data_IF_515278554789
#
_entry.id   IF_515278554789
#
_cell.length_a   1.000
_cell.length_b   1.000
_cell.length_c   1.000
_cell.angle_alpha   90.00
_cell.angle_beta   90.00
_cell.angle_gamma   90.00
#
_symmetry.space_group_name_H-M   'P 1'
#
loop_
_entity.id
_entity.type
_entity.pdbx_description
1 polymer ?
#
# COMPACT_ATOMS: atom_id res chain seq x y z
N UNK A 1 -12.35 4.00 0.12
CA UNK A 1 -13.51 4.33 -1.10
C UNK A 1 -14.74 3.42 -0.82
N UNK A 2 -15.87 3.60 -0.53
CA UNK A 2 -17.13 3.00 -0.04
C UNK A 2 -18.55 4.00 -0.85
N UNK A 3 -19.44 3.10 -1.32
CA UNK A 3 -20.19 3.10 -2.27
C UNK A 3 -21.62 2.30 -1.88
N UNK A 4 -22.66 3.26 -1.98
CA UNK A 4 -23.90 2.64 -1.39
C UNK A 4 -24.82 2.71 -2.85
N UNK A 5 -25.25 0.97 -3.20
CA UNK A 5 -25.89 1.27 -4.49
C UNK A 5 -27.32 0.83 -3.93
N UNK A 6 -28.50 0.45 -5.13
CA UNK A 6 -29.51 -0.10 -4.62
C UNK A 6 -29.46 -1.14 -6.32
N UNK A 7 -29.91 -2.14 -6.28
CA UNK A 7 -30.31 -2.77 -7.91
C UNK A 7 -32.01 -2.09 -7.59
N UNK A 8 -32.24 -1.81 -9.12
CA UNK A 8 -33.54 -1.23 -9.56
C UNK A 8 -34.56 -2.65 -9.19
N UNK A 9 -35.52 -2.48 -8.06
CA UNK A 9 -36.59 -2.80 -8.11
C UNK A 9 -36.44 -3.51 -7.06
N UNK A 10 -35.02 -3.61 -6.16
CA UNK A 10 -34.67 -4.49 -4.73
C UNK A 10 -35.13 -3.01 -3.72
N UNK A 11 -35.86 -3.62 -2.70
CA UNK A 11 -36.32 -2.88 -1.25
C UNK A 11 -35.14 -2.43 -0.45
N UNK A 12 -33.71 -3.75 -0.49
CA UNK A 12 -32.65 -3.43 0.10
C UNK A 12 -31.32 -2.67 -0.51
N UNK A 13 -30.12 -1.88 0.27
CA UNK A 13 -29.21 -0.95 -0.56
C UNK A 13 -27.88 -2.33 -0.25
N UNK A 14 -26.78 -2.22 -0.86
CA UNK A 14 -25.65 -2.77 -0.66
C UNK A 14 -24.26 -1.55 -0.13
N UNK A 15 -23.45 -1.64 0.53
CA UNK A 15 -22.39 -0.98 0.64
C UNK A 15 -21.31 -1.56 0.34
N UNK A 16 -20.60 -1.05 -0.79
CA UNK A 16 -19.60 -1.41 -1.06
C UNK A 16 -18.35 -0.78 -1.03
N UNK A 17 -17.08 -1.72 -0.62
CA UNK A 17 -15.70 -0.91 -0.03
C UNK A 17 -14.92 -1.42 -0.59
N UNK A 18 -13.67 -0.59 -1.38
CA UNK A 18 -12.61 -0.68 -1.99
C UNK A 18 -11.58 -0.12 -1.78
N UNK A 19 -10.10 -0.70 -1.37
CA UNK A 19 -9.00 0.20 -0.82
C UNK A 19 -7.73 -0.68 -0.65
N UNK A 20 -6.82 -0.41 0.11
CA UNK A 20 -5.43 -1.45 0.53
C UNK A 20 -6.05 -2.24 1.31
N UNK A 21 -5.80 -3.26 1.13
CA UNK A 21 -6.06 -4.82 1.70
C UNK A 21 -5.80 -4.93 3.19
N UNK A 22 -5.16 -4.17 3.69
CA UNK A 22 -4.93 -4.38 4.94
C UNK A 22 -5.87 -3.29 5.94
N UNK A 23 -6.00 -2.45 5.24
CA UNK A 23 -7.02 -1.51 6.13
C UNK A 23 -8.45 -2.45 5.52
N UNK A 24 -9.04 -2.46 4.15
CA UNK A 24 -10.14 -3.31 3.90
C UNK A 24 -10.53 -4.68 5.11
N UNK A 25 -9.93 -5.53 4.82
CA UNK A 25 -9.35 -6.66 5.71
C UNK A 25 -9.78 -6.43 7.31
N UNK A 26 -9.28 -5.26 8.11
CA UNK A 26 -9.56 -4.58 9.14
C UNK A 26 -10.91 -4.21 9.59
N UNK A 27 -11.69 -3.96 8.66
CA UNK A 27 -13.21 -3.15 8.68
C UNK A 27 -13.83 -4.66 8.03
N UNK A 28 -13.39 -5.80 8.12
CA UNK A 28 -14.20 -6.68 7.96
C UNK A 28 -14.91 -7.96 8.72
N UNK A 29 -15.70 -8.88 9.32
CA UNK A 29 -16.10 -9.74 9.85
C UNK A 29 -14.26 -10.36 9.47
N UNK A 30 -14.22 -11.09 11.26
CA UNK A 30 -13.11 -12.19 10.38
C UNK A 30 -13.14 -12.97 10.04
N UNK A 31 -14.23 -14.13 10.14
CA UNK A 31 -14.93 -15.25 9.46
C UNK A 31 -14.66 -15.10 7.72
N UNK A 32 -14.75 -14.00 7.15
CA UNK A 32 -14.89 -13.86 5.74
C UNK A 32 -13.80 -13.42 5.25
N UNK A 33 -12.41 -12.94 6.23
CA UNK A 33 -11.00 -12.84 5.58
C UNK A 33 -10.46 -14.52 5.45
N UNK A 34 -9.91 -15.25 4.31
CA UNK A 34 -9.30 -16.05 4.19
C UNK A 34 -8.13 -16.08 5.25
N UNK A 35 -7.53 -17.26 5.94
CA UNK A 35 -6.84 -17.59 6.27
C UNK A 35 -5.25 -17.21 6.04
N UNK A 36 -5.53 -17.66 4.86
CA UNK A 36 -4.17 -17.50 4.04
C UNK A 36 -4.21 -15.61 3.45
N UNK A 37 -4.72 -15.13 3.64
CA UNK A 37 -4.84 -13.51 3.03
C UNK A 37 -3.37 -12.65 2.99
N UNK A 38 -2.84 -12.99 4.27
CA UNK A 38 -1.68 -12.14 4.31
C UNK A 38 -0.31 -12.88 3.34
N UNK A 39 -0.53 -14.24 3.49
CA UNK A 39 0.49 -14.89 2.39
C UNK A 39 0.26 -14.46 0.92
N UNK A 40 -0.93 -14.31 0.38
CA UNK A 40 -1.43 -14.67 -0.79
C UNK A 40 -1.07 -13.00 -1.25
N UNK A 41 -1.57 -11.76 -0.21
CA UNK A 41 -1.12 -10.54 -0.20
C UNK A 41 0.19 -10.21 -0.51
N UNK A 42 0.96 -11.13 0.27
CA UNK A 42 2.95 -10.80 -0.07
C UNK A 42 3.22 -10.91 -1.35
N UNK A 43 3.20 -12.46 -1.83
CA UNK A 43 2.92 -13.20 -2.78
C UNK A 43 2.88 -12.03 -3.98
N UNK A 44 1.76 -11.42 -4.19
CA UNK A 44 1.56 -10.77 -5.37
C UNK A 44 2.10 -9.31 -5.30
N UNK A 45 2.15 -8.78 -4.32
CA UNK A 45 2.84 -7.50 -3.55
C UNK A 45 4.17 -7.87 -4.05
N UNK A 46 5.22 -8.65 -3.79
CA UNK A 46 6.20 -9.11 -3.74
C UNK A 46 6.63 -9.06 -5.82
N UNK A 47 5.72 -9.18 -5.92
CA UNK A 47 5.75 -9.48 -7.71
C UNK A 47 5.58 -8.57 -8.24
N UNK A 48 5.08 -6.84 -7.39
CA UNK A 48 5.29 -5.80 -8.55
C UNK A 48 3.67 -5.54 -8.96
N UNK A 49 2.48 -6.77 -8.37
CA UNK A 49 1.16 -6.46 -8.69
C UNK A 49 0.55 -5.20 -7.86
N UNK A 50 0.30 -4.51 -8.15
CA UNK A 50 -1.36 -3.90 -7.63
C UNK A 50 -2.35 -4.39 -7.17
N UNK A 51 -2.22 -4.27 -6.02
CA UNK A 51 -3.68 -4.84 -4.94
C UNK A 51 -4.25 -4.51 -4.15
N UNK A 52 -5.68 -4.57 -4.74
CA UNK A 52 -6.84 -4.01 -4.08
C UNK A 52 -8.26 -4.54 -3.71
N UNK A 53 -8.10 -5.08 -2.08
CA UNK A 53 -9.40 -5.23 -1.44
C UNK A 53 -10.66 -4.69 -1.66
N UNK A 54 -11.69 -5.38 -1.99
CA UNK A 54 -13.21 -5.51 -1.98
C UNK A 54 -13.77 -5.87 -0.55
N UNK A 55 -15.05 -5.14 -0.21
CA UNK A 55 -16.02 -6.16 1.11
C UNK A 55 -17.16 -4.95 0.48
N UNK A 56 -18.15 -6.09 0.91
CA UNK A 56 -19.15 -5.71 0.73
C UNK A 56 -20.67 -6.22 2.24
N UNK A 57 -21.28 -4.84 2.24
CA UNK A 57 -22.09 -5.15 3.40
C UNK A 57 -23.73 -4.96 3.06
N UNK A 58 -24.62 -5.65 2.85
CA UNK A 58 -25.89 -6.04 3.12
C UNK A 58 -26.57 -4.88 3.87
N UNK A 59 -27.07 -4.10 3.74
CA UNK A 59 -27.82 -2.66 5.01
C UNK A 59 -29.21 -3.20 4.71
N UNK A 60 -29.49 -2.80 6.18
CA UNK A 60 -31.19 -2.99 6.52
C UNK A 60 -32.13 -2.81 5.59
N UNK A 61 -33.44 -3.35 5.69
CA UNK A 61 -34.25 -2.92 4.63
C UNK A 61 -34.91 -1.52 4.49
N UNK A 62 -34.95 -1.83 5.70
CA UNK A 62 -35.60 -0.57 6.41
C UNK A 62 -34.69 0.79 5.97
N UNK A 63 -33.18 0.88 5.77
CA UNK A 63 -32.51 1.96 5.47
C UNK A 63 -33.10 2.92 4.15
N UNK A 64 -33.46 4.13 4.11
CA UNK A 64 -33.71 5.33 3.16
C UNK A 64 -32.33 5.77 2.82
N UNK A 65 -32.15 6.31 1.28
CA UNK A 65 -31.81 7.22 0.97
C UNK A 65 -31.17 8.30 1.62
N UNK A 66 -31.94 9.30 2.33
CA UNK A 66 -32.01 10.08 3.70
C UNK A 66 -31.19 9.85 4.51
N UNK A 67 -31.28 8.82 5.28
CA UNK A 67 -30.50 8.09 6.11
C UNK A 67 -29.38 7.79 5.81
N UNK A 68 -28.94 7.12 4.76
CA UNK A 68 -27.76 6.61 4.37
C UNK A 68 -26.91 7.77 4.37
N UNK A 69 -27.30 9.20 3.62
CA UNK A 69 -26.57 9.72 3.65
C UNK A 69 -25.79 11.02 5.01
N UNK A 70 -26.80 10.32 5.91
CA UNK A 70 -26.37 10.85 7.64
C UNK A 70 -25.74 10.29 7.89
N UNK A 71 -25.13 8.92 7.92
CA UNK A 71 -24.75 7.39 8.83
C UNK A 71 -23.31 8.16 8.29
N UNK A 72 -22.41 8.21 9.32
CA UNK A 72 -21.28 8.25 9.70
C UNK A 72 -20.43 7.22 9.04
N UNK A 73 -19.19 7.62 8.46
CA UNK A 73 -18.26 6.64 7.17
C UNK A 73 -18.10 5.79 7.95
N UNK A 74 -17.43 5.84 9.08
CA UNK A 74 -16.84 4.83 10.23
C UNK A 74 -17.65 3.25 10.00
N UNK A 75 -18.95 3.54 10.69
CA UNK A 75 -20.22 2.93 10.96
C UNK A 75 -20.60 2.41 9.28
N UNK A 76 -20.68 3.16 8.32
CA UNK A 76 -20.79 2.48 7.13
C UNK A 76 -20.03 1.76 6.57
N UNK A 77 -18.30 1.80 6.62
CA UNK A 77 -17.46 0.89 6.60
C UNK A 77 -16.90 -0.28 7.28
N UNK A 78 -17.79 -0.01 8.75
CA UNK A 78 -17.20 -1.47 9.47
C UNK A 78 -18.20 -2.56 9.32
N UNK A 79 -18.24 -4.19 10.11
CA UNK A 79 -18.52 -5.01 9.58
C UNK A 79 -19.06 -5.74 8.59
N UNK A 80 -18.22 -5.64 7.27
CA UNK A 80 -18.03 -5.95 6.12
C UNK A 80 -17.78 -7.34 5.58
N UNK A 81 -18.27 -7.88 4.43
CA UNK A 81 -18.28 -8.89 4.39
C UNK A 81 -16.73 -9.22 2.81
N UNK A 82 -15.64 -9.88 3.39
CA UNK A 82 -14.54 -9.51 2.37
C UNK A 82 -14.91 -10.33 1.01
N UNK A 83 -14.62 -9.77 0.35
CA UNK A 83 -15.00 -10.39 -1.35
C UNK A 83 -14.00 -11.16 -2.23
N UNK A 84 -12.60 -10.28 -2.02
CA UNK A 84 -11.90 -10.58 -2.84
C UNK A 84 -10.51 -9.92 -3.06
N UNK A 85 -9.85 -10.10 -3.28
CA UNK A 85 -8.89 -9.18 -4.16
C UNK A 85 -8.91 -8.79 -5.93
N UNK A 86 -8.36 -7.80 -5.99
CA UNK A 86 -8.49 -7.78 -7.26
C UNK A 86 -6.35 -7.09 -7.60
N UNK A 87 -6.16 -7.92 -8.64
CA UNK A 87 -5.00 -7.99 -8.70
C UNK A 87 -4.83 -7.60 -9.98
N UNK A 88 -3.44 -6.19 -10.13
CA UNK A 88 -3.27 -5.39 -11.52
C UNK A 88 -1.49 -5.26 -11.73
N UNK A 89 -1.69 -5.48 -13.18
CA UNK A 89 -0.23 -5.25 -13.03
C UNK A 89 -0.32 -3.92 -13.75
N UNK A 90 1.30 -3.29 -13.37
CA UNK A 90 1.74 -2.16 -12.92
C UNK A 90 2.92 -2.42 -14.37
N UNK A 91 2.10 -2.00 -15.48
CA UNK A 91 3.14 -2.46 -16.59
C UNK A 91 4.15 -1.22 -17.06
N UNK A 92 5.54 -1.15 -16.92
CA UNK A 92 6.68 -0.40 -17.34
C UNK A 92 6.09 0.56 -18.81
N UNK A 93 6.25 1.50 -18.94
CA UNK A 93 6.78 1.83 -20.73
C UNK A 93 7.62 1.57 -21.39
N UNK A 94 7.91 1.08 -21.99
CA UNK A 94 8.91 0.29 -23.00
C UNK A 94 9.52 1.43 -22.85
N UNK A 95 10.15 2.53 -22.82
CA UNK A 95 10.83 3.67 -22.84
C UNK A 95 11.76 3.65 -21.60
N UNK A 96 10.92 3.52 -20.18
CA UNK A 96 11.09 3.91 -19.01
C UNK A 96 12.56 3.43 -18.44
N UNK A 97 12.89 2.40 -19.08
CA UNK A 97 14.08 2.02 -18.49
C UNK A 97 15.68 2.61 -19.14
N UNK A 98 15.66 2.82 -20.49
CA UNK A 98 16.21 3.71 -21.43
C UNK A 98 16.24 5.18 -21.17
N UNK A 99 15.20 5.76 -20.60
CA UNK A 99 15.47 7.08 -20.22
C UNK A 99 16.00 7.32 -18.66
N UNK A 100 15.52 6.39 -18.01
CA UNK A 100 16.67 6.63 -16.74
C UNK A 100 17.93 6.09 -16.87
N UNK A 101 18.53 4.92 -17.72
CA UNK A 101 19.73 5.10 -17.86
C UNK A 101 20.41 6.11 -18.62
N UNK A 102 19.78 6.96 -19.03
CA UNK A 102 20.40 8.43 -19.66
C UNK A 102 20.79 9.16 -19.08
N UNK A 103 18.97 9.31 -18.07
CA UNK A 103 18.92 10.77 -17.09
C UNK A 103 20.20 10.23 -16.60
N UNK A 104 20.79 8.49 -15.80
CA UNK A 104 21.74 8.49 -14.92
C UNK A 104 23.32 8.74 -15.32
N UNK A 105 23.17 7.85 -16.64
CA UNK A 105 24.95 8.66 -17.43
C UNK A 105 24.76 10.35 -17.76
N UNK A 106 23.66 10.95 -17.56
CA UNK A 106 23.74 12.33 -17.82
C UNK A 106 24.28 13.24 -15.90
N UNK A 107 24.09 12.21 -15.09
CA UNK A 107 24.59 12.27 -13.55
C UNK A 107 22.75 13.06 -12.92
N UNK A 108 21.66 13.14 -13.34
CA UNK A 108 20.74 13.37 -12.87
C UNK A 108 20.23 12.77 -12.06
N UNK A 109 19.58 13.24 -10.87
CA UNK A 109 19.07 12.04 -9.73
C UNK A 109 17.61 12.04 -10.11
N UNK A 110 17.36 10.71 -10.30
CA UNK A 110 16.21 10.15 -10.33
C UNK A 110 15.29 10.13 -8.87
N UNK A 111 14.09 10.21 -8.76
CA UNK A 111 13.23 9.72 -7.61
C UNK A 111 11.87 9.71 -7.67
N UNK A 112 11.67 8.15 -7.29
CA UNK A 112 9.90 8.07 -7.51
C UNK A 112 9.35 8.43 -6.35
N UNK A 113 8.04 9.02 -6.78
CA UNK A 113 7.08 9.72 -5.48
C UNK A 113 5.72 8.75 -6.08
N UNK A 114 5.60 8.02 -4.96
CA UNK A 114 4.24 7.34 -5.60
C UNK A 114 3.30 6.76 -3.78
N UNK A 115 2.20 6.89 -4.39
CA UNK A 115 0.92 5.91 -3.03
C UNK A 115 0.59 4.81 -3.03
N UNK A 116 1.05 4.14 -3.95
CA UNK A 116 1.28 2.33 -3.70
C UNK A 116 2.07 2.10 -2.87
N UNK A 117 1.51 0.61 -1.96
CA UNK A 117 2.30 -0.17 -1.40
C UNK A 117 3.83 -0.44 -1.51
N UNK A 118 4.67 0.09 -0.67
CA UNK A 118 6.30 -0.47 -0.48
C UNK A 118 6.65 -0.72 -1.14
N UNK A 119 5.81 -2.17 -0.90
CA UNK A 119 6.49 -3.44 -1.82
C UNK A 119 6.39 -3.54 -3.58
N UNK A 120 5.30 -3.20 -3.57
CA UNK A 120 4.80 -2.51 -5.18
C UNK A 120 5.80 -1.70 -5.75
N UNK A 121 6.01 -0.39 -5.16
CA UNK A 121 6.95 0.43 -5.32
C UNK A 121 8.45 0.16 -5.62
N UNK A 122 9.29 -0.65 -4.82
CA UNK A 122 10.16 -1.23 -4.69
C UNK A 122 10.88 -2.26 -5.90
N UNK A 123 9.43 -3.11 -6.67
CA UNK A 123 9.68 -3.87 -7.45
C UNK A 123 9.67 -3.44 -8.43
N UNK A 124 8.89 -2.01 -8.92
CA UNK A 124 8.70 -1.20 -9.79
C UNK A 124 9.92 -0.31 -10.15
N UNK A 125 10.57 -0.02 -9.27
CA UNK A 125 11.96 0.69 -8.80
C UNK A 125 12.84 -0.47 -9.22
N UNK A 126 13.06 -2.12 -9.16
CA UNK A 126 14.02 -2.62 -9.58
C UNK A 126 13.82 -2.94 -10.93
N UNK A 127 12.59 -2.92 -11.54
CA UNK A 127 12.10 -3.46 -12.61
C UNK A 127 12.65 -2.66 -13.49
N UNK A 128 12.83 -1.01 -13.19
CA UNK A 128 12.74 -0.07 -14.53
C UNK A 128 14.47 0.28 -14.37
N UNK A 129 14.78 -0.33 -13.01
CA UNK A 129 16.41 -0.30 -13.25
C UNK A 129 16.78 0.98 -11.99
N UNK A 130 15.71 1.86 -11.48
CA UNK A 130 16.27 2.62 -10.71
C UNK A 130 16.78 2.39 -9.56
N UNK A 131 16.55 1.20 -9.12
CA UNK A 131 17.74 0.04 -7.80
C UNK A 131 18.06 -1.06 -8.81
N UNK A 132 19.54 -0.97 -8.29
CA UNK A 132 20.23 -1.94 -8.96
C UNK A 132 20.41 -3.73 -8.07
N UNK A 133 20.21 -4.46 -8.99
CA UNK A 133 19.79 -5.44 -7.90
C UNK A 133 20.64 -5.98 -6.76
N UNK A 134 21.68 -5.74 -6.76
CA UNK A 134 22.63 -5.83 -5.80
C UNK A 134 22.62 -4.32 -4.76
N UNK A 135 21.70 -3.55 -5.10
CA UNK A 135 21.44 -2.34 -3.94
C UNK A 135 20.60 -2.78 -2.72
N UNK A 136 20.98 -2.98 -1.67
CA UNK A 136 19.73 -2.73 -0.70
C UNK A 136 19.04 -1.92 -0.62
N UNK A 137 17.69 -2.05 0.25
CA UNK A 137 16.70 -1.28 0.17
C UNK A 137 16.72 -1.14 2.12
N UNK A 138 16.47 0.68 2.30
CA UNK A 138 16.20 0.94 3.28
C UNK A 138 14.65 1.49 3.17
N UNK A 139 13.78 0.91 4.48
CA UNK A 139 12.26 1.57 4.95
C UNK A 139 13.06 2.56 5.98
N UNK A 140 12.56 3.53 5.83
CA UNK A 140 12.83 4.36 7.03
C UNK A 140 11.06 4.67 6.98
N UNK A 141 10.72 4.95 8.69
CA UNK A 141 9.46 5.51 9.03
C UNK A 141 9.37 6.24 10.15
N UNK A 142 9.05 8.16 9.25
CA UNK A 142 9.26 8.67 9.80
C UNK A 142 8.00 9.29 11.01
N UNK A 143 8.49 9.19 12.47
CA UNK A 143 7.46 9.26 13.30
C UNK A 143 7.41 10.79 13.89
N UNK A 144 6.07 11.95 13.91
CA UNK A 144 6.26 13.37 14.13
C UNK A 144 6.41 13.54 16.01
N UNK A 145 6.44 14.49 15.75
CA UNK A 145 6.88 15.00 17.22
C UNK A 145 5.26 14.87 18.13
N UNK A 146 5.62 14.32 19.49
CA UNK A 146 3.80 13.98 19.96
C UNK A 146 4.23 14.49 21.76
N UNK A 147 3.92 14.96 22.39
CA UNK A 147 3.61 14.77 23.47
C UNK A 147 5.02 15.83 24.15
N UNK A 148 6.29 16.34 23.61
CA UNK A 148 6.83 16.91 24.00
C UNK A 148 8.18 16.58 23.87
N UNK A 149 7.94 14.90 22.68
CA UNK A 149 9.27 14.22 22.05
C UNK A 149 9.43 14.55 20.78
N UNK A 150 10.74 14.44 20.80
CA UNK A 150 11.26 14.96 19.56
C UNK A 150 10.90 14.04 18.07
N UNK A 151 10.70 14.14 17.15
CA UNK A 151 10.79 13.73 15.71
C UNK A 151 11.60 12.67 15.53
N UNK A 152 11.08 11.78 15.64
CA UNK A 152 12.26 9.89 15.15
C UNK A 152 11.79 9.68 13.75
N UNK A 153 13.22 8.87 13.37
CA UNK A 153 13.00 8.24 12.13
C UNK A 153 13.44 6.46 12.40
N UNK A 154 12.34 5.55 12.36
CA UNK A 154 13.07 4.32 12.48
C UNK A 154 13.48 3.48 11.27
N UNK A 155 14.34 2.94 10.90
CA UNK A 155 14.88 2.01 10.01
C UNK A 155 15.05 1.02 9.53
N UNK A 156 14.83 -0.04 8.84
CA UNK A 156 14.75 -1.28 8.69
C UNK A 156 15.13 -2.06 7.23
N UNK A 157 16.06 -2.71 6.76
CA UNK A 157 15.71 -3.19 5.47
C UNK A 157 15.02 -3.52 4.90
N UNK A 158 14.67 -3.82 3.86
CA UNK A 158 13.34 -4.56 3.23
C UNK A 158 13.99 -6.32 3.14
N UNK A 159 15.42 -6.13 2.61
CA UNK A 159 14.85 -7.84 2.35
C UNK A 159 15.97 -8.30 3.26
N UNK A 160 15.01 -9.58 3.82
CA UNK A 160 15.40 -10.78 5.00
C UNK A 160 16.19 -11.41 4.60
N UNK A 161 17.55 -11.80 4.57
CA UNK A 161 18.21 -12.70 4.42
C UNK A 161 19.29 -12.90 5.48
N UNK A 162 19.85 -14.31 5.61
CA UNK A 162 19.99 -15.05 6.33
C UNK A 162 21.14 -15.05 7.44
N UNK A 163 21.81 -14.83 8.83
CA UNK A 163 22.81 -14.90 9.62
C UNK A 163 24.02 -14.65 8.78
N UNK A 164 24.86 -12.93 8.47
CA UNK A 164 26.16 -13.35 8.38
C UNK A 164 26.43 -11.59 9.23
N UNK A 165 26.54 -11.68 10.66
CA UNK A 165 26.90 -10.22 11.33
C UNK A 165 28.27 -9.67 10.97
N UNK A 166 27.44 -8.51 10.42
CA UNK A 166 28.58 -7.47 10.35
C UNK A 166 28.20 -6.44 10.65
N UNK A 167 29.21 -5.40 11.55
CA UNK A 167 28.93 -4.66 12.32
C UNK A 167 27.94 -3.34 11.49
N UNK A 168 26.96 -2.67 12.58
CA UNK A 168 26.69 -1.76 11.45
C UNK A 168 27.21 -0.47 10.85
N UNK A 169 27.41 -0.54 9.71
CA UNK A 169 28.58 0.88 8.95
C UNK A 169 27.90 2.12 9.82
N UNK A 170 28.95 3.55 9.60
CA UNK A 170 28.82 4.48 9.93
C UNK A 170 28.37 4.89 8.18
N UNK A 171 27.16 5.32 8.51
CA UNK A 171 26.68 5.80 6.98
C UNK A 171 27.48 7.04 6.78
N UNK A 172 28.61 7.35 6.35
CA UNK A 172 28.97 8.43 5.45
C UNK A 172 27.72 8.92 4.15
N UNK A 173 27.64 10.00 4.23
CA UNK A 173 26.79 10.26 3.00
C UNK A 173 27.80 10.87 1.43
N UNK A 174 27.75 9.97 0.94
CA UNK A 174 28.64 9.78 -0.07
C UNK A 174 27.74 8.97 -1.08
N UNK A 175 27.19 9.73 -2.43
CA UNK A 175 26.14 8.86 -3.55
C UNK A 175 25.84 7.57 -2.85
N UNK A 176 24.30 7.89 -1.68
CA UNK A 176 23.68 7.16 -1.06
C UNK A 176 23.16 6.24 -1.68
N UNK A 177 22.39 5.27 -1.09
CA UNK A 177 21.29 4.00 -1.42
C UNK A 177 20.09 4.66 -1.70
N UNK A 178 19.24 4.31 -2.31
CA UNK A 178 17.77 5.00 -2.56
C UNK A 178 16.88 4.51 -1.44
N UNK A 179 16.69 5.54 -0.93
CA UNK A 179 15.88 5.58 0.21
C UNK A 179 14.79 5.86 0.24
N UNK A 180 13.87 4.53 -0.06
CA UNK A 180 12.40 4.81 -0.17
C UNK A 180 11.75 5.44 1.32
N UNK A 181 11.15 6.33 1.10
CA UNK A 181 10.95 7.08 2.24
C UNK A 181 9.09 6.53 2.36
N UNK A 182 8.79 6.28 3.25
CA UNK A 182 7.24 6.34 3.36
C UNK A 182 6.59 7.08 4.42
N UNK A 183 6.36 8.55 3.57
CA UNK A 183 5.45 9.35 4.76
C UNK A 183 4.04 9.33 4.81
N UNK A 184 3.96 8.49 5.78
CA UNK A 184 2.24 8.08 6.71
C UNK A 184 1.71 9.46 6.68
N UNK A 185 1.03 9.63 5.55
CA UNK A 185 -0.45 10.79 5.74
C UNK A 185 -1.19 10.13 6.42
N UNK A 186 -1.67 10.30 7.87
CA UNK A 186 -2.97 9.80 8.31
C UNK A 186 -3.45 11.09 7.97
N UNK A 187 -4.65 11.09 7.38
CA UNK A 187 -5.21 11.85 7.03
C UNK A 187 -6.13 12.05 7.76
N UNK A 188 -6.28 13.49 8.81
CA UNK A 188 -7.05 14.11 9.62
C UNK A 188 -8.70 14.10 9.07
#
# INVERSE_FOLDING_TARGET
MCVVARLLGEKRMDAYLKGAPEVVASLCKKDTVPEDFAEVLEDYTKQGFRVIALAHRRLESKITWHKVQNVNRDHMEANMEFLGLIIMQNKLKAESAGVLEDLRRAHIRTVMVTGDNMLTAISVARDCGMIPPQDRVIIADALPSKDGQSAKINWHYADKHSKHVGKAPHLEVRDGPLVVGVANYSSV
#
